data_IF_737998450310
#
_entry.id   IF_737998450310
#
_cell.length_a   1.000
_cell.length_b   1.000
_cell.length_c   1.000
_cell.angle_alpha   90.00
_cell.angle_beta   90.00
_cell.angle_gamma   90.00
#
_symmetry.space_group_name_H-M   'P 1'
#
loop_
_entity.id
_entity.type
_entity.pdbx_description
1 polymer ?
#
# COMPACT_ATOMS: atom_id res chain seq x y z
N UNK A 1 56.53 10.11 66.18
CA UNK A 1 56.53 9.41 64.96
C UNK A 1 54.83 9.77 64.20
N UNK A 2 54.60 10.37 63.43
CA UNK A 2 53.41 10.27 62.53
C UNK A 2 53.17 10.10 60.90
N UNK A 3 52.62 8.39 60.94
CA UNK A 3 52.10 8.42 59.81
C UNK A 3 51.08 9.20 59.24
N UNK A 4 51.16 9.50 57.45
CA UNK A 4 50.86 10.50 56.78
C UNK A 4 50.17 9.80 56.25
N UNK A 5 48.41 9.20 55.95
CA UNK A 5 48.09 8.91 54.79
C UNK A 5 47.83 9.45 53.89
N UNK A 6 47.84 9.33 52.45
CA UNK A 6 47.56 9.84 51.49
C UNK A 6 46.36 9.67 50.81
N UNK A 7 45.35 9.85 50.52
CA UNK A 7 44.02 8.95 50.12
C UNK A 7 44.27 9.73 48.90
N UNK A 8 43.93 9.04 47.80
CA UNK A 8 43.79 8.79 46.13
C UNK A 8 42.65 8.97 45.92
N UNK A 9 41.88 9.91 45.66
CA UNK A 9 40.53 10.27 44.94
C UNK A 9 40.71 9.77 43.67
N UNK A 10 39.98 8.79 43.31
CA UNK A 10 40.19 8.46 41.52
C UNK A 10 38.79 8.75 41.61
N UNK A 11 38.60 10.04 40.33
CA UNK A 11 37.82 10.99 39.94
C UNK A 11 37.34 9.82 38.75
N UNK A 12 36.39 8.96 38.77
CA UNK A 12 35.62 8.83 37.49
C UNK A 12 35.50 9.68 36.89
N UNK A 13 35.71 10.34 35.40
CA UNK A 13 34.74 10.37 34.59
C UNK A 13 34.16 10.06 33.60
N UNK A 14 32.84 10.26 33.83
CA UNK A 14 31.71 9.32 33.34
C UNK A 14 31.73 10.16 31.43
N UNK A 15 32.10 9.58 30.82
CA UNK A 15 31.89 10.13 29.38
C UNK A 15 30.49 10.21 28.88
N UNK A 16 29.63 11.13 29.22
CA UNK A 16 28.28 10.89 28.47
C UNK A 16 28.10 10.83 27.15
N UNK A 17 28.15 10.02 26.50
CA UNK A 17 28.28 10.04 24.95
C UNK A 17 27.13 10.26 24.50
N UNK A 18 26.88 11.69 24.06
CA UNK A 18 25.79 11.97 23.29
C UNK A 18 25.71 12.04 21.82
N UNK A 19 24.99 10.89 21.95
CA UNK A 19 24.63 10.36 20.24
C UNK A 19 23.85 11.85 19.82
N UNK A 20 24.81 12.24 18.76
CA UNK A 20 23.75 13.35 17.91
C UNK A 20 23.19 12.84 17.07
N UNK A 21 21.89 12.51 17.29
CA UNK A 21 20.85 11.98 16.04
C UNK A 21 21.46 12.87 14.60
N UNK A 22 22.07 12.53 13.40
CA UNK A 22 22.71 13.34 12.18
C UNK A 22 21.15 13.40 11.73
N UNK A 23 21.14 14.51 11.12
CA UNK A 23 19.74 15.11 10.61
C UNK A 23 19.58 14.36 8.86
N UNK A 24 18.87 13.40 8.71
CA UNK A 24 18.22 12.98 7.44
C UNK A 24 18.59 14.20 6.06
N UNK A 25 19.23 13.77 5.50
CA UNK A 25 19.86 14.23 4.10
C UNK A 25 18.46 14.70 3.75
N UNK A 26 18.12 16.18 3.44
CA UNK A 26 17.55 16.14 2.30
C UNK A 26 17.57 15.35 0.99
N UNK A 27 16.49 15.01 0.57
CA UNK A 27 16.13 14.08 -0.43
C UNK A 27 16.66 15.34 -1.92
N UNK A 28 17.56 14.82 -2.37
CA UNK A 28 18.31 15.77 -3.89
C UNK A 28 17.47 15.83 -4.79
N UNK A 29 16.85 16.42 -4.91
CA UNK A 29 15.29 16.55 -6.13
C UNK A 29 16.69 16.69 -7.10
N UNK A 30 16.39 15.60 -8.09
CA UNK A 30 17.82 15.48 -9.52
C UNK A 30 16.73 16.88 -10.64
N UNK A 31 17.26 17.86 -10.63
CA UNK A 31 17.46 18.98 -11.32
C UNK A 31 17.54 19.12 -13.12
N UNK A 32 17.38 18.29 -13.64
CA UNK A 32 16.96 18.10 -15.39
C UNK A 32 15.75 18.06 -15.64
N UNK A 33 14.90 19.07 -15.28
CA UNK A 33 13.52 19.10 -16.28
C UNK A 33 13.91 18.06 -17.43
N UNK A 34 12.68 17.38 -17.38
CA UNK A 34 12.54 16.48 -18.59
C UNK A 34 11.74 17.40 -19.73
N UNK A 35 12.06 17.11 -20.81
CA UNK A 35 11.43 17.99 -22.22
C UNK A 35 9.80 17.78 -21.54
N UNK A 36 8.85 18.68 -22.05
CA UNK A 36 7.42 18.45 -21.81
C UNK A 36 6.68 17.28 -22.67
N UNK A 37 7.14 17.06 -24.34
CA UNK A 37 7.14 16.05 -25.18
C UNK A 37 7.74 14.85 -24.83
N UNK A 38 8.38 14.43 -23.78
CA UNK A 38 8.59 13.36 -23.28
C UNK A 38 7.63 13.06 -21.96
N UNK A 39 7.69 14.34 -21.42
CA UNK A 39 6.35 13.65 -20.06
C UNK A 39 5.46 13.40 -20.97
N UNK A 40 5.04 14.23 -21.92
CA UNK A 40 3.82 13.40 -22.67
C UNK A 40 3.73 12.19 -23.10
N UNK A 41 4.42 11.58 -23.19
CA UNK A 41 4.74 10.25 -23.55
C UNK A 41 4.95 9.26 -22.59
N UNK A 42 6.01 10.11 -21.58
CA UNK A 42 5.85 8.79 -19.79
C UNK A 42 3.99 8.79 -19.39
N UNK A 43 3.32 10.08 -19.44
CA UNK A 43 2.32 9.92 -19.11
C UNK A 43 1.30 8.96 -20.22
N UNK A 44 1.36 8.82 -21.35
CA UNK A 44 0.23 8.06 -22.37
C UNK A 44 0.85 6.36 -21.93
N UNK A 45 2.31 6.45 -22.11
CA UNK A 45 3.09 4.74 -21.53
C UNK A 45 2.22 4.25 -20.14
N UNK A 46 2.73 5.14 -19.01
CA UNK A 46 2.51 4.72 -17.65
C UNK A 46 1.19 4.46 -17.59
N UNK A 47 0.28 4.95 -18.12
CA UNK A 47 -1.51 4.48 -18.13
C UNK A 47 -1.81 3.44 -19.26
N UNK A 48 -0.73 3.61 -20.24
CA UNK A 48 -1.36 1.94 -20.87
C UNK A 48 -0.85 0.99 -20.15
N UNK A 49 0.64 0.90 -19.47
CA UNK A 49 0.81 -0.26 -18.34
C UNK A 49 -0.08 -0.32 -16.90
N UNK A 50 -0.37 0.72 -16.66
CA UNK A 50 -1.48 0.73 -15.74
C UNK A 50 -3.03 -0.16 -16.13
N UNK A 51 -3.39 -0.36 -17.52
CA UNK A 51 -4.29 -0.80 -18.07
C UNK A 51 -4.16 -1.81 -18.16
N UNK A 52 -2.97 -2.66 -18.48
CA UNK A 52 -2.54 -4.07 -18.70
C UNK A 52 -2.81 -4.59 -17.00
N UNK A 53 -2.46 -3.52 -15.95
CA UNK A 53 -2.01 -4.22 -14.79
C UNK A 53 -2.94 -4.03 -14.22
N UNK A 54 -4.02 -3.64 -14.53
CA UNK A 54 -5.60 -3.62 -13.65
C UNK A 54 -6.24 -5.01 -14.71
N UNK A 55 -6.29 -5.01 -15.61
CA UNK A 55 -6.32 -6.78 -16.38
C UNK A 55 -5.55 -7.38 -16.10
N UNK A 56 -4.23 -7.53 -15.76
CA UNK A 56 -3.55 -8.83 -15.14
C UNK A 56 -4.02 -9.16 -13.76
N UNK A 57 -4.32 -8.52 -12.92
CA UNK A 57 -4.92 -8.67 -11.65
C UNK A 57 -6.17 -9.31 -11.32
N UNK A 58 -6.49 -9.68 -12.46
CA UNK A 58 -8.06 -10.17 -12.60
C UNK A 58 -7.92 -11.44 -12.67
N UNK A 59 -6.44 -11.86 -12.98
CA UNK A 59 -5.75 -13.06 -12.86
C UNK A 59 -5.00 -13.46 -11.87
N UNK A 60 -5.22 -12.69 -10.37
CA UNK A 60 -4.35 -13.38 -9.72
C UNK A 60 -5.44 -13.30 -7.87
N UNK A 61 -5.39 -14.23 -6.91
CA UNK A 61 -6.23 -14.42 -5.88
C UNK A 61 -5.02 -13.75 -4.99
N UNK A 62 -5.24 -12.93 -4.01
CA UNK A 62 -4.61 -12.38 -2.81
C UNK A 62 -5.17 -12.35 -1.67
N UNK A 63 -4.43 -11.88 -0.57
CA UNK A 63 -5.43 -11.92 1.09
C UNK A 63 -5.39 -10.45 1.18
N UNK A 64 -6.17 -10.00 1.62
CA UNK A 64 -6.11 -9.02 2.05
C UNK A 64 -6.54 -8.66 3.93
N UNK A 65 -5.43 -8.13 4.34
CA UNK A 65 -5.86 -7.80 5.80
C UNK A 65 -5.72 -6.44 6.10
N UNK A 66 -7.19 -6.03 6.38
CA UNK A 66 -7.65 -4.62 6.98
C UNK A 66 -7.61 -4.34 8.02
N UNK A 67 -6.71 -3.31 9.33
CA UNK A 67 -6.63 -3.05 10.45
C UNK A 67 -6.66 -1.66 10.09
N UNK A 68 -8.11 -1.11 11.20
CA UNK A 68 -8.22 0.11 11.05
C UNK A 68 -8.55 0.64 13.20
N UNK A 69 -7.93 1.47 13.18
CA UNK A 69 -8.01 1.71 15.00
C UNK A 69 -8.52 3.25 15.24
N UNK A 70 -9.21 3.64 16.16
CA UNK A 70 -9.12 4.54 16.41
C UNK A 70 -8.60 4.98 17.66
N UNK A 71 -7.91 6.31 17.86
CA UNK A 71 -7.39 6.67 18.71
C UNK A 71 -7.92 7.69 19.65
N UNK A 72 -7.16 7.39 20.99
CA UNK A 72 -7.94 8.53 21.95
C UNK A 72 -6.69 9.53 22.39
N UNK A 73 -6.29 10.11 22.94
CA UNK A 73 -5.70 10.88 24.01
C UNK A 73 -3.93 9.87 24.12
N UNK A 74 -3.33 10.08 24.07
CA UNK A 74 -1.68 9.54 23.70
C UNK A 74 -1.85 8.30 22.99
N UNK A 75 -2.57 8.23 21.64
CA UNK A 75 -2.49 6.79 21.11
C UNK A 75 -3.50 5.80 21.48
N UNK A 76 -4.41 5.79 22.58
CA UNK A 76 -4.55 5.41 23.07
C UNK A 76 -5.27 3.99 22.13
N UNK A 77 -5.65 3.33 22.20
CA UNK A 77 -6.88 3.15 21.13
C UNK A 77 -8.34 2.54 21.78
N UNK A 78 -9.15 3.02 21.34
CA UNK A 78 -10.61 3.15 21.38
C UNK A 78 -11.11 2.41 20.65
N UNK A 79 -11.28 2.27 20.07
CA UNK A 79 -11.98 1.08 18.95
C UNK A 79 -11.31 0.25 17.78
N UNK A 80 -11.48 -0.37 17.21
CA UNK A 80 -10.43 -1.56 16.16
C UNK A 80 -11.87 -2.26 15.48
N UNK A 81 -11.30 -2.18 14.28
CA UNK A 81 -12.50 -3.13 12.94
C UNK A 81 -11.44 -3.76 12.32
N UNK A 82 -11.06 -4.91 11.92
CA UNK A 82 -10.28 -5.72 11.68
C UNK A 82 -10.85 -7.37 10.82
N UNK A 83 -10.70 -7.14 9.31
CA UNK A 83 -11.03 -7.89 8.62
C UNK A 83 -9.68 -8.84 7.86
N UNK A 84 -9.86 -10.23 7.26
CA UNK A 84 -9.04 -10.48 6.49
C UNK A 84 -9.59 -11.34 5.22
N UNK A 85 -9.36 -11.31 4.62
CA UNK A 85 -10.39 -11.93 3.23
C UNK A 85 -9.40 -12.27 2.11
N UNK A 86 -10.17 -13.15 1.33
CA UNK A 86 -9.27 -13.99 0.64
C UNK A 86 -9.88 -13.51 -1.14
N UNK A 87 -9.60 -12.71 -1.98
CA UNK A 87 -10.10 -11.60 -2.52
C UNK A 87 -9.72 -12.79 -4.52
N UNK A 88 -10.84 -13.03 -4.93
CA UNK A 88 -10.70 -13.64 -6.53
C UNK A 88 -11.51 -12.71 -7.30
N UNK A 89 -11.57 -12.98 -8.36
CA UNK A 89 -12.15 -12.55 -9.90
C UNK A 89 -12.68 -13.48 -10.13
N UNK A 90 -13.74 -13.58 -10.68
CA UNK A 90 -14.75 -14.07 -11.27
C UNK A 90 -14.36 -13.99 -12.87
N UNK A 91 -14.71 -14.54 -13.76
CA UNK A 91 -14.76 -14.79 -15.26
C UNK A 91 -15.19 -13.33 -15.73
N UNK A 92 -15.58 -12.23 -15.60
CA UNK A 92 -16.45 -11.30 -15.67
C UNK A 92 -15.47 -10.03 -15.29
N UNK A 93 -14.36 -10.53 -14.63
CA UNK A 93 -13.12 -9.52 -13.55
C UNK A 93 -14.13 -8.89 -12.58
N UNK A 94 -15.51 -9.41 -11.94
CA UNK A 94 -15.66 -8.66 -10.66
C UNK A 94 -15.19 -8.65 -9.21
N UNK A 95 -14.93 -8.12 -8.73
CA UNK A 95 -14.14 -8.77 -7.32
C UNK A 95 -14.98 -9.70 -6.59
N UNK A 96 -14.62 -10.81 -6.18
CA UNK A 96 -15.31 -11.63 -5.33
C UNK A 96 -14.38 -12.02 -4.17
N UNK A 97 -14.98 -11.49 -2.73
CA UNK A 97 -14.58 -11.37 -1.42
C UNK A 97 -15.11 -12.45 -0.27
N UNK A 98 -14.25 -13.42 -0.11
CA UNK A 98 -14.17 -14.38 1.01
C UNK A 98 -13.48 -14.02 2.10
N UNK A 99 -14.17 -13.78 2.86
CA UNK A 99 -14.29 -13.08 4.30
C UNK A 99 -13.91 -14.46 4.92
N UNK A 100 -12.56 -14.58 5.99
CA UNK A 100 -11.70 -15.46 6.27
C UNK A 100 -11.12 -15.07 8.06
N UNK A 101 -11.10 -14.12 8.12
CA UNK A 101 -11.35 -13.68 9.75
C UNK A 101 -12.09 -12.42 9.81
N UNK A 102 -13.22 -12.17 10.49
CA UNK A 102 -13.92 -10.91 11.26
C UNK A 102 -14.38 -11.07 12.21
N UNK A 103 -13.61 -10.57 13.76
CA UNK A 103 -14.13 -10.75 15.02
C UNK A 103 -15.07 -9.06 14.87
N UNK A 104 -16.02 -9.13 15.61
CA UNK A 104 -17.01 -8.02 15.76
C UNK A 104 -16.41 -6.90 16.36
N UNK A 105 -16.28 -5.81 15.14
CA UNK A 105 -15.95 -4.74 15.49
C UNK A 105 -16.04 -3.73 16.62
N UNK A 106 -15.40 -3.28 17.12
CA UNK A 106 -15.17 -2.14 18.68
C UNK A 106 -14.98 -0.64 18.41
N UNK A 107 -14.97 -0.32 17.34
CA UNK A 107 -15.61 1.03 16.73
C UNK A 107 -16.71 1.78 17.69
N UNK A 108 -16.46 2.78 18.75
CA UNK A 108 -17.57 3.97 19.16
C UNK A 108 -17.96 5.01 18.60
N UNK A 109 -16.69 5.55 18.46
CA UNK A 109 -16.76 6.74 17.47
C UNK A 109 -16.81 7.37 15.80
N UNK A 110 -17.21 5.88 15.40
CA UNK A 110 -17.08 5.71 13.21
C UNK A 110 -17.83 4.42 13.26
N UNK A 111 -18.45 4.48 12.37
CA UNK A 111 -19.24 3.00 11.72
C UNK A 111 -18.89 2.85 10.17
N UNK A 112 -18.47 1.72 9.96
CA UNK A 112 -17.64 1.36 8.67
C UNK A 112 -18.72 0.61 7.83
N UNK A 113 -19.24 1.07 7.21
CA UNK A 113 -20.40 0.45 5.93
C UNK A 113 -19.72 -0.28 4.89
N UNK A 114 -20.49 -1.14 4.31
CA UNK A 114 -20.03 -1.66 3.25
C UNK A 114 -20.12 -0.67 1.87
N UNK A 115 -20.42 0.48 2.03
CA UNK A 115 -20.42 1.15 1.07
C UNK A 115 -18.77 1.80 1.00
N UNK A 116 -18.51 2.16 2.23
CA UNK A 116 -17.38 2.82 2.77
C UNK A 116 -15.92 1.23 2.49
N UNK A 117 -16.44 0.43 2.35
CA UNK A 117 -15.68 -0.81 2.23
C UNK A 117 -14.95 -0.98 0.55
N UNK A 118 -16.08 -0.58 -0.35
CA UNK A 118 -16.47 -0.79 -1.14
C UNK A 118 -15.23 0.61 -1.99
N UNK A 119 -15.44 2.06 -1.64
CA UNK A 119 -14.84 2.70 -1.66
C UNK A 119 -13.69 2.65 -1.26
N UNK A 120 -12.92 2.13 -0.20
CA UNK A 120 -11.71 1.97 0.08
C UNK A 120 -11.11 0.70 -1.07
N UNK A 121 -11.97 -0.21 -1.37
CA UNK A 121 -11.49 -0.96 -2.10
C UNK A 121 -11.00 -0.23 -3.67
N UNK A 122 -11.88 0.66 -4.10
CA UNK A 122 -11.69 1.44 -5.82
C UNK A 122 -10.56 2.47 -5.51
N UNK A 123 -10.66 3.07 -4.37
CA UNK A 123 -9.51 4.54 -4.27
C UNK A 123 -8.12 3.90 -4.18
N UNK A 124 -7.99 2.95 -2.97
CA UNK A 124 -6.65 2.82 -2.63
C UNK A 124 -5.76 1.75 -3.52
N UNK A 125 -6.49 0.81 -4.21
CA UNK A 125 -5.32 0.16 -5.49
C UNK A 125 -5.46 1.32 -6.63
N UNK A 126 -5.61 2.49 -6.60
CA UNK A 126 -5.38 3.85 -6.99
C UNK A 126 -4.53 3.01 -8.38
N UNK A 127 -5.61 3.28 -9.84
CA UNK A 127 -4.60 2.88 -11.18
C UNK A 127 -4.97 4.06 -11.80
N UNK A 128 -3.77 4.82 -12.89
CA UNK A 128 -3.94 5.37 -13.23
C UNK A 128 -4.96 4.97 -14.98
N UNK A 129 -5.41 4.34 -15.55
CA UNK A 129 -5.50 3.82 -16.42
C UNK A 129 -5.89 4.68 -17.68
N UNK A 130 -5.76 4.64 -19.29
CA UNK A 130 -5.60 5.13 -20.42
C UNK A 130 -7.00 5.38 -20.43
N UNK A 131 -7.98 4.85 -20.11
CA UNK A 131 -9.85 5.27 -20.00
C UNK A 131 -10.03 6.91 -18.56
N UNK A 132 -8.96 6.27 -17.33
CA UNK A 132 -8.98 7.54 -16.67
C UNK A 132 -8.51 8.48 -17.00
N UNK A 133 -7.85 9.16 -17.84
CA UNK A 133 -6.65 10.11 -18.16
C UNK A 133 -7.75 11.53 -18.69
N UNK A 134 -8.61 10.93 -19.09
CA UNK A 134 -9.77 12.42 -20.04
C UNK A 134 -9.86 12.45 -18.53
N UNK A 135 -10.52 12.16 -17.61
CA UNK A 135 -11.08 12.61 -16.03
C UNK A 135 -9.91 13.63 -15.33
N UNK A 136 -8.81 13.23 -15.22
CA UNK A 136 -7.54 13.69 -14.44
C UNK A 136 -6.73 14.87 -15.04
N UNK A 137 -6.42 16.10 -14.46
CA UNK A 137 -5.36 17.00 -14.57
C UNK A 137 -4.56 16.02 -13.89
N UNK A 138 -3.23 16.07 -14.51
CA UNK A 138 -2.13 15.43 -14.25
C UNK A 138 -0.62 16.93 -14.35
N UNK A 139 -0.32 16.69 -13.17
CA UNK A 139 0.86 17.75 -13.16
C UNK A 139 2.60 17.05 -12.71
N UNK A 140 3.19 17.15 -14.01
CA UNK A 140 4.51 16.60 -13.71
C UNK A 140 5.16 17.40 -12.65
N UNK A 141 5.79 17.05 -11.48
CA UNK A 141 6.13 18.07 -10.66
C UNK A 141 8.22 17.55 -10.84
N UNK A 142 8.55 16.20 -10.87
CA UNK A 142 10.09 16.31 -11.23
C UNK A 142 10.01 14.47 -11.31
N UNK A 143 11.63 14.58 -10.69
CA UNK A 143 12.23 13.53 -10.51
C UNK A 143 12.07 13.34 -9.10
N UNK A 144 11.83 11.85 -8.46
CA UNK A 144 12.36 11.83 -7.18
C UNK A 144 12.88 10.03 -7.02
N UNK A 145 13.80 10.43 -6.10
CA UNK A 145 14.37 8.94 -5.79
C UNK A 145 13.72 8.71 -4.58
N UNK A 146 12.88 7.23 -4.72
CA UNK A 146 12.22 6.25 -3.62
C UNK A 146 12.62 5.12 -3.17
N UNK A 147 13.95 5.31 -2.15
CA UNK A 147 14.60 3.84 -1.79
C UNK A 147 15.54 4.03 -3.12
N UNK A 148 15.05 2.56 -3.54
CA UNK A 148 16.19 2.16 -4.59
C UNK A 148 15.80 2.43 -6.29
N UNK A 149 14.54 3.25 -5.99
CA UNK A 149 13.80 3.75 -7.38
C UNK A 149 14.23 4.99 -7.71
N UNK A 150 14.27 5.20 -9.08
CA UNK A 150 14.14 6.50 -9.45
C UNK A 150 12.96 6.81 -10.09
N UNK A 151 12.21 7.33 -9.89
CA UNK A 151 10.48 7.96 -10.12
C UNK A 151 10.41 9.39 -10.94
N UNK A 152 9.38 9.27 -11.83
CA UNK A 152 8.83 10.14 -11.69
C UNK A 152 7.59 10.67 -10.94
N UNK A 153 7.21 11.83 -10.43
CA UNK A 153 6.21 11.93 -9.49
C UNK A 153 5.39 13.29 -10.06
N UNK A 154 4.07 12.89 -10.18
CA UNK A 154 3.08 13.45 -10.37
C UNK A 154 1.49 13.81 -9.41
N UNK A 155 1.73 15.40 -9.55
CA UNK A 155 0.59 15.69 -8.61
C UNK A 155 -0.93 15.26 -9.56
N UNK A 156 -2.22 14.41 -9.14
CA UNK A 156 -3.03 14.23 -9.87
C UNK A 156 -4.37 14.96 -9.36
N UNK A 157 -5.14 15.51 -10.18
CA UNK A 157 -6.59 15.18 -9.52
C UNK A 157 -7.50 15.36 -10.05
N UNK A 158 -8.72 15.00 -9.84
CA UNK A 158 -10.10 14.95 -10.93
C UNK A 158 -10.14 16.45 -11.76
N UNK A 159 -10.50 16.56 -12.62
CA UNK A 159 -11.45 17.17 -13.12
C UNK A 159 -12.51 18.04 -12.83
N UNK A 160 -13.53 17.22 -12.57
CA UNK A 160 -14.88 17.40 -12.17
C UNK A 160 -15.23 16.37 -11.64
N UNK A 161 -15.77 16.49 -10.63
CA UNK A 161 -16.66 15.62 -9.64
C UNK A 161 -17.85 15.60 -9.92
N UNK A 162 -18.11 14.16 -10.29
CA UNK A 162 -19.48 13.89 -10.35
C UNK A 162 -20.02 13.39 -9.04
N UNK A 163 -21.70 13.83 -9.07
CA UNK A 163 -22.21 13.37 -8.03
C UNK A 163 -22.42 11.65 -7.94
N UNK A 164 -21.73 10.85 -6.79
CA UNK A 164 -22.33 9.51 -6.80
C UNK A 164 -20.71 8.77 -6.82
N UNK A 165 -19.73 9.38 -7.88
CA UNK A 165 -18.84 9.36 -7.98
C UNK A 165 -17.35 9.12 -7.46
N UNK A 166 -16.70 8.17 -6.89
CA UNK A 166 -15.55 8.53 -6.05
C UNK A 166 -14.08 8.52 -7.15
N UNK A 167 -13.31 9.49 -6.93
CA UNK A 167 -11.97 9.34 -7.67
C UNK A 167 -10.99 10.13 -6.36
N UNK A 168 -9.76 10.02 -7.03
CA UNK A 168 -8.59 10.06 -6.41
C UNK A 168 -8.11 11.46 -6.34
N UNK A 169 -7.28 12.00 -5.58
CA UNK A 169 -6.66 13.86 -5.76
C UNK A 169 -5.16 12.85 -4.58
N UNK A 170 -4.29 13.59 -4.94
CA UNK A 170 -2.96 13.14 -4.54
C UNK A 170 -1.80 12.92 -5.78
N UNK A 171 -0.72 12.47 -5.68
CA UNK A 171 0.76 12.15 -5.80
C UNK A 171 0.66 10.98 -5.82
N UNK A 172 1.54 10.47 -6.82
CA UNK A 172 1.72 9.70 -8.01
C UNK A 172 2.97 9.44 -8.16
N UNK A 173 3.74 8.07 -8.00
CA UNK A 173 5.02 8.32 -8.21
C UNK A 173 4.98 6.42 -9.59
N UNK A 174 5.81 7.17 -10.16
CA UNK A 174 6.09 6.59 -11.79
C UNK A 174 7.33 5.87 -11.80
N UNK A 175 7.94 4.43 -11.84
CA UNK A 175 9.12 4.14 -12.17
C UNK A 175 9.61 4.98 -13.34
N UNK A 176 10.88 4.94 -13.56
CA UNK A 176 11.61 5.44 -14.51
C UNK A 176 12.08 4.43 -15.86
N UNK A 177 11.90 3.46 -15.46
CA UNK A 177 12.30 2.12 -15.86
C UNK A 177 10.87 1.27 -16.05
N UNK A 178 10.49 0.89 -15.73
CA UNK A 178 8.51 0.01 -15.79
C UNK A 178 7.73 0.72 -16.13
N UNK A 179 7.66 2.37 -16.03
CA UNK A 179 6.56 3.35 -16.31
C UNK A 179 5.26 2.45 -15.87
N UNK A 180 5.51 2.16 -14.33
CA UNK A 180 4.17 1.38 -13.30
C UNK A 180 4.50 2.62 -12.04
N UNK A 181 3.43 2.72 -11.90
CA UNK A 181 2.84 3.74 -10.64
C UNK A 181 3.47 2.11 -9.79
N UNK A 182 4.23 2.96 -8.26
CA UNK A 182 5.42 2.31 -7.33
C UNK A 182 4.66 2.64 -6.18
N UNK A 183 4.18 3.85 -5.97
CA UNK A 183 3.97 4.70 -5.23
C UNK A 183 2.60 5.72 -5.50
N UNK A 184 1.88 5.64 -4.56
CA UNK A 184 0.31 6.49 -4.30
C UNK A 184 0.33 7.20 -2.97
N UNK A 185 0.29 8.76 -2.75
CA UNK A 185 -0.38 9.25 -1.71
C UNK A 185 -1.65 10.19 -1.69
N UNK A 186 -2.53 10.29 -0.90
CA UNK A 186 -3.77 11.40 -1.40
C UNK A 186 -4.78 10.80 -0.50
N UNK A 187 -6.19 11.24 -1.10
CA UNK A 187 -7.13 10.34 -0.54
C UNK A 187 -8.62 10.93 -1.82
N UNK A 188 -9.37 9.79 -1.23
CA UNK A 188 -10.58 9.82 -2.12
C UNK A 188 -11.36 11.51 -1.68
N UNK A 189 -11.95 11.39 -3.28
CA UNK A 189 -13.02 13.11 -3.32
C UNK A 189 -14.29 12.79 -4.04
N UNK A 190 -15.56 12.87 -3.89
CA UNK A 190 -15.09 14.03 -3.19
C UNK A 190 -15.85 13.68 -1.31
N UNK A 191 -15.31 14.79 -0.84
CA UNK A 191 -15.84 14.43 0.60
C UNK A 191 -17.48 15.14 0.84
N UNK A 192 -18.25 15.20 1.78
CA UNK A 192 -19.14 15.36 2.27
C UNK A 192 -19.09 15.65 4.08
N UNK A 193 -20.25 16.27 4.40
CA UNK A 193 -20.30 16.12 5.76
C UNK A 193 -20.75 14.97 6.52
N UNK A 194 -20.43 13.95 6.12
CA UNK A 194 -20.70 12.44 6.26
C UNK A 194 -19.84 11.59 6.09
N UNK A 195 -19.39 11.38 5.08
CA UNK A 195 -18.22 10.87 4.43
C UNK A 195 -16.60 11.66 4.68
N UNK A 196 -16.34 11.46 5.45
CA UNK A 196 -14.67 11.44 5.03
C UNK A 196 -13.50 10.26 4.74
N UNK A 197 -12.56 10.66 3.78
CA UNK A 197 -11.62 9.60 3.73
C UNK A 197 -10.08 10.21 4.60
N UNK A 198 -9.71 9.18 5.01
CA UNK A 198 -8.29 9.47 5.06
C UNK A 198 -6.85 9.58 4.08
N UNK A 199 -6.17 10.46 4.45
CA UNK A 199 -5.01 10.41 3.67
C UNK A 199 -4.16 9.27 3.91
N UNK A 200 -4.17 8.81 2.72
CA UNK A 200 -3.18 7.53 2.54
C UNK A 200 -2.01 7.31 1.75
N UNK A 201 -1.17 6.23 2.01
CA UNK A 201 -0.30 5.89 1.21
C UNK A 201 -0.46 4.54 0.76
N UNK A 202 -0.18 4.62 -0.24
CA UNK A 202 -0.38 2.81 -0.93
C UNK A 202 1.14 2.87 -1.67
N UNK A 203 1.74 1.65 -1.30
CA UNK A 203 2.83 0.97 -1.73
C UNK A 203 2.71 -0.39 -2.57
N UNK A 204 3.52 -0.24 -3.14
CA UNK A 204 3.36 -1.49 -4.91
C UNK A 204 5.03 -2.08 -4.57
N UNK A 205 4.79 -3.75 -4.96
CA UNK A 205 6.03 -4.36 -5.28
C UNK A 205 5.84 -5.00 -6.63
N UNK A 206 6.50 -5.65 -6.86
CA UNK A 206 6.76 -6.08 -8.85
C UNK A 206 6.96 -8.09 -8.15
N UNK A 207 5.38 -7.80 -8.30
CA UNK A 207 5.12 -9.36 -8.45
C UNK A 207 5.34 -10.16 -9.56
N UNK A 208 5.73 -11.45 -8.95
CA UNK A 208 6.46 -11.89 -10.75
C UNK A 208 7.33 -11.28 -11.58
N UNK A 209 7.96 -10.51 -11.50
CA UNK A 209 8.79 -9.85 -12.40
C UNK A 209 8.01 -9.18 -13.16
N UNK A 210 6.72 -8.87 -13.63
CA UNK A 210 6.12 -8.19 -14.51
C UNK A 210 4.93 -6.86 -13.62
N UNK A 211 4.38 -7.10 -12.94
CA UNK A 211 3.53 -6.26 -12.89
C UNK A 211 3.59 -5.75 -11.34
N UNK A 212 3.31 -4.07 -11.06
CA UNK A 212 3.84 -3.82 -9.64
C UNK A 212 2.02 -4.11 -9.02
N UNK A 213 1.58 -4.63 -7.76
CA UNK A 213 0.61 -4.79 -7.46
C UNK A 213 0.94 -4.13 -5.78
N UNK A 214 -0.34 -3.64 -5.35
CA UNK A 214 -0.35 -3.24 -4.13
C UNK A 214 0.17 -3.80 -3.01
N UNK A 215 1.00 -3.61 -2.04
CA UNK A 215 1.50 -5.22 -1.36
C UNK A 215 1.05 -4.16 0.19
N UNK A 216 1.26 -2.57 0.55
CA UNK A 216 0.72 -2.10 1.65
C UNK A 216 0.61 -1.01 1.27
N UNK A 217 -1.04 -0.66 2.37
CA UNK A 217 -1.76 1.00 2.62
C UNK A 217 -2.20 1.04 3.92
N UNK A 218 -1.07 2.23 3.95
CA UNK A 218 -1.47 2.93 5.50
C UNK A 218 -1.90 4.19 5.19
N UNK A 219 -2.62 4.76 6.56
CA UNK A 219 -3.28 5.87 6.71
C UNK A 219 -3.08 6.72 8.09
N UNK A 220 -2.66 7.33 8.42
CA UNK A 220 -3.00 7.62 10.32
C UNK A 220 -3.56 9.53 10.03
N UNK A 221 -4.74 10.04 10.07
CA UNK A 221 -5.15 11.09 10.00
C UNK A 221 -6.38 11.45 10.84
N UNK A 222 -6.51 12.33 10.78
CA UNK A 222 -8.31 12.91 12.01
C UNK A 222 -8.78 13.50 10.85
N UNK A 223 -9.81 12.44 10.80
CA UNK A 223 -11.26 13.04 10.02
C UNK A 223 -12.14 14.08 10.76
N UNK A 224 -12.57 15.04 10.43
CA UNK A 224 -13.32 16.36 10.54
C UNK A 224 -14.24 16.35 10.12
N UNK A 225 -15.63 15.99 11.15
CA UNK A 225 -16.93 16.24 10.66
C UNK A 225 -17.15 17.17 11.71
N UNK A 226 -19.43 17.72 11.28
CA UNK A 226 -19.34 18.91 11.60
C UNK A 226 -19.12 19.34 13.00
N UNK A 227 -19.41 18.27 13.72
CA UNK A 227 -19.41 18.29 15.63
C UNK A 227 -18.19 17.30 16.66
N UNK A 228 -17.58 16.70 15.20
CA UNK A 228 -16.84 16.11 16.19
C UNK A 228 -15.40 15.88 15.20
N UNK A 229 -14.61 14.62 15.69
CA UNK A 229 -13.06 14.58 14.90
C UNK A 229 -12.68 12.72 15.64
N UNK A 230 -12.64 12.14 14.44
CA UNK A 230 -11.85 10.76 14.90
C UNK A 230 -10.50 11.14 14.32
N UNK A 231 -9.72 10.61 15.57
CA UNK A 231 -8.29 10.20 14.67
C UNK A 231 -8.36 8.63 14.56
N UNK A 232 -8.24 8.34 13.42
CA UNK A 232 -7.83 6.97 13.02
C UNK A 232 -6.77 6.44 12.39
N UNK A 233 -5.87 5.27 12.47
CA UNK A 233 -5.17 4.50 11.86
C UNK A 233 -5.30 3.48 10.94
N UNK A 234 -4.94 3.52 10.35
CA UNK A 234 -5.31 2.40 9.09
C UNK A 234 -4.31 1.96 8.05
N UNK A 235 -4.61 0.14 8.54
CA UNK A 235 -3.12 -0.57 7.72
C UNK A 235 -4.00 -1.44 7.10
N UNK A 236 -3.67 -1.88 5.54
CA UNK A 236 -4.00 -2.58 4.73
C UNK A 236 -2.59 -3.76 3.96
N UNK A 237 -2.81 -4.58 3.89
CA UNK A 237 -1.39 -6.18 3.99
C UNK A 237 -2.29 -6.39 2.67
N UNK A 238 -1.56 -6.64 1.48
CA UNK A 238 -1.45 -7.10 0.17
C UNK A 238 -0.63 -8.51 0.17
N UNK A 239 -1.43 -9.82 0.40
CA UNK A 239 -0.17 -10.59 0.61
C UNK A 239 -0.64 -12.32 -0.20
N UNK A 240 0.11 -13.23 -0.34
CA UNK A 240 -0.19 -14.61 -0.86
C UNK A 240 -0.67 -14.26 -2.55
N UNK A 241 -0.10 -13.15 -3.18
CA UNK A 241 -0.34 -13.24 -4.39
C UNK A 241 -0.33 -14.56 -5.31
N UNK A 242 -1.22 -15.07 -6.18
CA UNK A 242 -1.12 -16.22 -6.43
C UNK A 242 -1.88 -16.29 -8.01
N UNK A 243 -1.17 -16.89 -9.01
CA UNK A 243 -1.73 -16.79 -10.44
C UNK A 243 -2.69 -17.50 -10.94
N UNK A 244 -4.00 -17.56 -11.34
CA UNK A 244 -4.72 -18.66 -11.74
C UNK A 244 -4.32 -19.13 -12.72
N UNK A 245 -4.08 -20.22 -12.79
CA UNK A 245 -3.11 -21.63 -13.97
C UNK A 245 -4.34 -21.75 -14.67
N UNK A 246 -5.35 -21.25 -14.79
CA UNK A 246 -6.93 -22.09 -15.63
C UNK A 246 -6.44 -21.75 -17.18
N UNK A 247 -6.09 -22.96 -17.86
CA UNK A 247 -5.89 -23.12 -18.91
C UNK A 247 -7.03 -24.19 -19.09
N UNK A 248 -8.27 -23.66 -19.42
CA UNK A 248 -9.35 -24.88 -20.09
C UNK A 248 -8.98 -24.85 -20.99
N UNK A 249 -8.85 -26.06 -21.55
CA UNK A 249 -8.58 -26.48 -23.11
C UNK A 249 -10.08 -27.05 -22.98
N UNK A 250 -11.17 -26.30 -23.68
CA UNK A 250 -12.02 -27.01 -24.39
C UNK A 250 -11.66 -27.87 -25.00
N UNK A 251 -11.37 -28.69 -25.08
CA UNK A 251 -11.28 -30.31 -26.59
C UNK A 251 -12.82 -30.33 -26.61
N UNK A 252 -13.17 -29.97 -28.17
CA UNK A 252 -14.43 -30.49 -28.74
C UNK A 252 -14.43 -31.70 -28.87
N UNK A 253 -14.49 -32.80 -27.85
CA UNK A 253 -14.35 -34.05 -28.17
C UNK A 253 -15.04 -34.81 -26.74
N UNK A 254 -15.51 -33.47 -25.79
CA UNK A 254 -16.15 -34.61 -24.60
C UNK A 254 -15.50 -35.18 -23.55
N UNK A 255 -14.29 -35.30 -23.78
CA UNK A 255 -13.43 -36.21 -22.57
C UNK A 255 -12.82 -35.03 -21.43
N UNK A 256 -13.01 -35.93 -20.23
CA UNK A 256 -12.41 -34.91 -19.01
C UNK A 256 -11.33 -35.26 -18.94
N UNK A 257 -10.20 -34.14 -18.88
CA UNK A 257 -8.92 -34.64 -18.56
C UNK A 257 -8.58 -35.49 -17.44
N UNK A 258 -7.66 -36.38 -17.43
CA UNK A 258 -7.17 -37.63 -16.95
C UNK A 258 -6.56 -36.55 -15.78
N UNK A 259 -6.40 -36.90 -14.82
CA UNK A 259 -5.70 -36.92 -13.32
C UNK A 259 -4.80 -36.94 -13.39
N UNK A 260 -3.62 -37.33 -14.57
CA UNK A 260 -2.48 -37.07 -14.61
C UNK A 260 -1.46 -35.51 -15.38
N UNK A 261 -2.82 -35.35 -15.93
CA UNK A 261 -2.07 -33.76 -16.37
C UNK A 261 -1.96 -32.42 -15.33
N UNK A 262 -2.65 -33.03 -14.30
CA UNK A 262 -2.47 -31.75 -13.47
C UNK A 262 -1.14 -31.94 -12.07
N UNK A 263 -0.27 -32.90 -12.89
CA UNK A 263 1.19 -32.97 -11.67
C UNK A 263 2.48 -32.04 -12.25
N UNK A 264 2.14 -30.85 -13.49
CA UNK A 264 3.62 -30.18 -13.51
C UNK A 264 3.39 -29.03 -12.87
N UNK A 265 3.05 -28.50 -11.69
CA UNK A 265 2.82 -27.26 -11.16
C UNK A 265 3.30 -27.13 -9.62
N UNK A 266 4.86 -27.04 -9.62
CA UNK A 266 5.35 -26.73 -8.83
C UNK A 266 5.48 -26.74 -6.92
N UNK A 267 6.42 -28.36 -6.45
CA UNK A 267 6.18 -28.86 -5.38
C UNK A 267 6.51 -27.33 -4.23
N UNK A 268 5.49 -26.79 -3.93
CA UNK A 268 6.07 -25.67 -2.68
C UNK A 268 5.46 -26.94 -2.02
N UNK A 269 7.18 -26.63 -1.16
CA UNK A 269 6.87 -27.67 0.34
C UNK A 269 6.36 -27.00 1.31
N UNK A 270 5.37 -27.30 2.03
CA UNK A 270 4.69 -26.81 3.64
C UNK A 270 5.40 -25.58 4.33
N UNK A 271 4.90 -24.49 4.53
CA UNK A 271 5.73 -23.99 5.64
C UNK A 271 5.30 -24.60 7.25
N UNK A 272 6.07 -24.57 8.40
CA UNK A 272 5.73 -24.98 9.57
C UNK A 272 4.90 -24.30 10.17
N UNK A 273 3.37 -25.05 10.45
CA UNK A 273 2.62 -24.29 11.36
C UNK A 273 3.22 -23.50 12.75
N UNK A 274 2.88 -22.61 13.26
CA UNK A 274 3.46 -22.04 14.23
C UNK A 274 1.70 -21.38 15.17
N UNK A 275 2.37 -21.55 15.99
CA UNK A 275 1.12 -21.25 17.53
C UNK A 275 0.88 -19.81 17.45
N UNK A 276 -0.18 -20.23 18.08
CA UNK A 276 -0.39 -18.17 18.22
C UNK A 276 0.27 -17.86 19.36
N UNK A 277 1.25 -16.97 18.67
CA UNK A 277 2.16 -15.86 20.10
C UNK A 277 1.16 -15.01 20.12
N UNK A 278 1.78 -14.19 21.58
CA UNK A 278 1.11 -13.11 22.15
C UNK A 278 1.48 -12.20 20.68
N UNK A 279 0.45 -10.92 21.36
CA UNK A 279 0.47 -9.78 20.65
C UNK A 279 2.00 -8.61 21.48
N UNK A 280 2.54 -8.96 20.43
CA UNK A 280 3.74 -7.25 20.45
C UNK A 280 3.27 -6.31 20.95
N UNK A 281 4.08 -5.52 21.63
CA UNK A 281 3.94 -4.08 21.86
C UNK A 281 4.37 -3.26 20.60
N UNK A 282 3.46 -2.30 20.78
CA UNK A 282 3.20 -1.57 19.54
C UNK A 282 3.97 -0.35 19.30
N UNK A 283 4.90 -1.20 18.31
CA UNK A 283 6.14 -0.37 17.34
C UNK A 283 5.49 -0.24 16.21
N UNK A 284 4.98 0.95 15.53
CA UNK A 284 4.93 1.40 14.34
C UNK A 284 6.04 0.40 13.29
N UNK A 285 5.30 -0.25 12.94
CA UNK A 285 6.25 -1.64 11.87
C UNK A 285 6.61 -0.73 10.30
N UNK A 286 7.85 -0.70 10.01
CA UNK A 286 8.54 0.33 9.17
C UNK A 286 7.57 -0.53 7.83
N UNK A 287 7.63 1.23 7.12
CA UNK A 287 6.74 1.10 5.58
C UNK A 287 7.47 0.26 4.76
N UNK A 288 7.21 -0.70 3.52
CA UNK A 288 7.79 -1.23 3.21
C UNK A 288 8.93 -0.65 2.22
N UNK A 289 9.70 -1.17 2.02
CA UNK A 289 11.07 -0.62 1.17
C UNK A 289 10.70 -0.55 -0.30
N UNK A 290 10.56 0.13 -1.36
CA UNK A 290 10.18 -0.02 -2.89
C UNK A 290 11.91 -0.85 -3.30
N UNK A 291 11.50 -1.56 -3.85
CA UNK A 291 13.08 -2.58 -4.78
C UNK A 291 12.92 -3.04 -5.59
N UNK A 292 13.72 -3.39 -7.32
CA UNK A 292 13.63 -3.59 -8.08
C UNK A 292 13.91 -5.20 -7.73
N UNK A 293 12.75 -5.92 -9.13
CA UNK A 293 13.33 -7.45 -9.28
C UNK A 293 14.98 -7.80 -9.43
N UNK A 294 15.24 -8.28 -9.05
CA UNK A 294 16.75 -8.88 -8.61
C UNK A 294 17.50 -8.16 -7.93
N UNK A 295 17.17 -7.43 -6.76
CA UNK A 295 18.37 -6.76 -5.73
C UNK A 295 17.29 -7.55 -4.41
N UNK A 296 17.68 -8.90 -4.77
CA UNK A 296 17.02 -9.70 -3.40
C UNK A 296 18.49 -10.55 -2.98
N UNK A 297 18.91 -10.73 -2.00
CA UNK A 297 20.17 -11.02 -1.79
C UNK A 297 20.00 -12.61 -1.46
#
# INVERSE_FOLDING_TARGET
MRRRWFSIFFMLAMLCSAAFAQPTKPVVHSTKPVPPADIADVIRRFAAAESENKIARNNYTFTQDFDLLTLGAADSITGRFKRVSEIVYDDLGNRVEKITYFPPPTLVAMNITQQDMQDLAGVQPFALTTEDLPKYDIKYIGKEKLDELNTYAFDVKPKELRKGERYFEGRIWVDDQDLQIVKVAGKGVPEDEKNKYPRFESFRENIGGRYWFPTYVYADDVLEFKHDSVHMRMTVRFSNYKRFGGRIRVTDDGELPNEEDLKDGDKAKPAPTQSPSKPPAQNQEPTPKLKRPGDRP
#
